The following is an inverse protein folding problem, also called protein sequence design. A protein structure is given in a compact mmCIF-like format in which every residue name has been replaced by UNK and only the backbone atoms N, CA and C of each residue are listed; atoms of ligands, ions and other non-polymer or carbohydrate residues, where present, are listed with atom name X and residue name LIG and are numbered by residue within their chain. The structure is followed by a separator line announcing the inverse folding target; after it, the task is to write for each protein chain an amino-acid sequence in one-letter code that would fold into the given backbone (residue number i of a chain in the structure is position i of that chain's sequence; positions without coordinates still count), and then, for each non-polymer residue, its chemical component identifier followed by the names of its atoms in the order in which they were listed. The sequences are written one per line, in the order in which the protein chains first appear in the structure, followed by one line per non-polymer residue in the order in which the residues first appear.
data_IF_597259297028
#
_entry.id   IF_597259297028
#
_cell.length_a   1.000
_cell.length_b   1.000
_cell.length_c   1.000
_cell.angle_alpha   90.00
_cell.angle_beta   90.00
_cell.angle_gamma   90.00
#
_symmetry.space_group_name_H-M   'P 1'
#
loop_
_entity.id
_entity.type
_entity.pdbx_description
1 polymer ?
#
# COMPACT_ATOMS: atom_id res chain seq x y z
N UNK A 1 51.70 45.26 -15.77
CA UNK A 1 51.08 44.95 -14.83
C UNK A 1 50.37 43.98 -15.00
N UNK A 2 50.40 42.80 -13.82
CA UNK A 2 49.38 41.28 -14.61
C UNK A 2 49.47 41.45 -13.58
N UNK A 3 47.59 41.86 -13.22
CA UNK A 3 46.59 40.90 -11.88
C UNK A 3 45.31 40.54 -12.12
N UNK A 4 45.61 39.68 -14.08
CA UNK A 4 44.39 39.73 -14.23
C UNK A 4 43.63 37.88 -14.49
N UNK A 5 44.21 37.00 -13.82
CA UNK A 5 43.84 35.69 -14.54
C UNK A 5 44.31 34.63 -13.15
N UNK A 6 44.70 34.91 -11.99
CA UNK A 6 45.06 33.89 -10.87
C UNK A 6 43.91 34.01 -9.80
N UNK A 7 42.71 34.95 -10.22
CA UNK A 7 41.43 34.98 -9.13
C UNK A 7 40.45 34.14 -9.24
N UNK A 8 40.23 34.01 -10.38
CA UNK A 8 38.78 33.74 -10.91
C UNK A 8 38.87 31.69 -10.78
N UNK A 9 40.36 31.17 -10.86
CA UNK A 9 40.22 29.78 -10.14
C UNK A 9 40.35 29.51 -9.30
N UNK A 10 40.33 29.81 -7.93
CA UNK A 10 40.23 30.01 -6.81
C UNK A 10 38.80 29.81 -6.10
N UNK A 11 37.99 30.92 -7.00
CA UNK A 11 36.57 31.21 -6.76
C UNK A 11 36.02 29.79 -7.58
N UNK A 12 35.91 29.56 -8.81
CA UNK A 12 35.53 28.58 -9.25
C UNK A 12 35.59 27.22 -8.56
N UNK A 13 37.24 27.14 -8.00
CA UNK A 13 37.38 25.89 -7.46
C UNK A 13 36.74 25.42 -6.04
N UNK A 14 36.44 27.07 -5.40
CA UNK A 14 35.79 26.81 -4.27
C UNK A 14 33.86 26.71 -4.53
N UNK A 15 33.70 27.29 -5.52
CA UNK A 15 32.03 27.06 -5.92
C UNK A 15 31.70 26.20 -6.28
N UNK A 16 32.64 25.33 -7.08
CA UNK A 16 32.13 23.79 -7.50
C UNK A 16 32.80 22.64 -6.18
N UNK A 17 33.73 23.04 -5.41
CA UNK A 17 33.39 21.85 -4.08
C UNK A 17 32.29 21.87 -3.33
N UNK A 18 31.52 23.72 -3.51
CA UNK A 18 31.15 23.85 -2.08
C UNK A 18 29.67 23.47 -2.56
N UNK A 19 29.36 23.82 -4.03
CA UNK A 19 28.23 22.95 -4.58
C UNK A 19 28.24 21.30 -4.58
N UNK A 20 29.34 20.69 -4.79
CA UNK A 20 29.26 19.83 -4.54
C UNK A 20 29.24 18.79 -3.41
N UNK A 21 29.31 19.43 -2.00
CA UNK A 21 29.19 18.99 -0.77
C UNK A 21 28.13 19.46 -0.46
N UNK A 22 27.54 20.31 -0.86
CA UNK A 22 25.91 20.55 -0.61
C UNK A 22 25.37 19.71 -1.13
N UNK A 23 25.31 19.41 -3.09
CA UNK A 23 24.56 18.41 -3.12
C UNK A 23 24.68 17.23 -2.64
N UNK A 24 25.73 16.62 -2.37
CA UNK A 24 25.86 15.29 -1.19
C UNK A 24 25.42 15.45 0.18
N UNK A 25 24.83 16.33 0.64
CA UNK A 25 24.67 16.64 1.57
C UNK A 25 23.20 16.51 1.02
N UNK A 26 22.77 17.52 0.40
CA UNK A 26 21.54 17.33 0.11
C UNK A 26 20.84 15.90 -0.28
N UNK A 27 21.99 14.93 -1.15
CA UNK A 27 21.01 13.77 -1.70
C UNK A 27 20.93 12.70 -0.43
N UNK A 28 21.97 12.84 0.49
CA UNK A 28 21.54 12.17 1.73
C UNK A 28 20.29 12.26 2.90
N UNK A 29 19.92 13.95 2.48
CA UNK A 29 18.60 13.79 3.64
C UNK A 29 17.74 13.95 2.86
N UNK A 30 17.57 13.91 1.43
CA UNK A 30 15.84 13.75 1.30
C UNK A 30 16.25 11.96 0.44
N UNK A 31 15.94 10.52 1.05
CA UNK A 31 15.35 9.44 0.16
C UNK A 31 14.72 9.91 -0.69
N UNK A 32 14.93 9.81 -1.72
CA UNK A 32 13.12 9.92 -2.57
C UNK A 32 12.51 8.68 -2.45
N UNK A 33 11.41 8.64 -2.21
CA UNK A 33 10.31 7.73 -1.63
C UNK A 33 9.49 7.58 -3.01
N UNK A 34 10.34 6.56 -3.87
CA UNK A 34 9.25 6.53 -4.99
C UNK A 34 7.94 6.39 -4.85
N UNK A 35 7.29 7.27 -5.45
CA UNK A 35 5.49 7.25 -5.22
C UNK A 35 5.26 6.07 -5.80
N UNK A 36 4.25 5.24 -5.05
CA UNK A 36 3.44 4.28 -5.05
C UNK A 36 2.44 4.23 -6.02
N UNK A 37 2.36 3.98 -7.45
CA UNK A 37 1.41 3.73 -8.21
C UNK A 37 0.74 2.92 -7.86
N UNK A 38 -0.85 3.89 -7.48
CA UNK A 38 -2.02 2.40 -6.85
C UNK A 38 -2.51 2.50 -8.50
N UNK A 39 -2.81 1.06 -9.14
CA UNK A 39 -3.55 0.75 -10.31
C UNK A 39 -4.46 0.92 -9.64
N UNK A 40 -5.34 1.29 -10.42
CA UNK A 40 -6.65 1.96 -10.12
C UNK A 40 -8.19 0.47 -10.66
N UNK A 41 -7.63 -0.27 -11.21
CA UNK A 41 -8.05 -1.99 -11.69
C UNK A 41 -7.96 -2.64 -11.63
N UNK A 42 -8.35 -3.64 -11.51
CA UNK A 42 -7.75 -4.79 -11.34
C UNK A 42 -8.54 -5.92 -11.97
N UNK A 43 -8.25 -7.03 -12.53
CA UNK A 43 -8.87 -7.88 -12.94
C UNK A 43 -9.07 -8.70 -12.09
N UNK A 44 -10.22 -9.88 -12.59
CA UNK A 44 -10.94 -10.81 -11.65
C UNK A 44 -10.01 -11.90 -11.22
N UNK A 45 -8.44 -12.39 -11.98
CA UNK A 45 -7.54 -13.06 -11.47
C UNK A 45 -6.59 -12.89 -10.22
N UNK A 46 -5.91 -11.19 -10.78
CA UNK A 46 -5.38 -10.46 -10.19
C UNK A 46 -6.03 -10.35 -8.66
N UNK A 47 -7.25 -10.20 -8.36
CA UNK A 47 -7.79 -10.27 -7.21
C UNK A 47 -8.05 -11.55 -6.48
N UNK A 48 -7.98 -12.55 -7.29
CA UNK A 48 -8.18 -13.94 -6.78
C UNK A 48 -6.84 -14.08 -6.03
N UNK A 49 -5.50 -13.67 -6.81
CA UNK A 49 -4.42 -14.18 -6.12
C UNK A 49 -3.86 -13.60 -4.91
N UNK A 50 -4.51 -12.25 -5.22
CA UNK A 50 -4.24 -10.72 -3.80
C UNK A 50 -4.82 -11.76 -2.54
N UNK A 51 -6.30 -12.26 -2.98
CA UNK A 51 -6.71 -13.17 -1.65
C UNK A 51 -6.47 -14.37 -1.63
N UNK A 52 -6.02 -14.94 -2.64
CA UNK A 52 -5.62 -16.53 -2.24
C UNK A 52 -6.71 -17.48 -2.57
N UNK A 53 -7.98 -17.00 -3.41
CA UNK A 53 -9.35 -17.55 -3.79
C UNK A 53 -9.28 -18.36 -5.03
N UNK A 54 -10.17 -18.94 -5.05
CA UNK A 54 -10.28 -19.46 -6.72
C UNK A 54 -11.27 -17.97 -6.99
N UNK A 55 -11.06 -17.83 -7.84
CA UNK A 55 -11.74 -17.03 -9.42
C UNK A 55 -13.54 -17.32 -9.42
N UNK A 56 -14.09 -18.53 -8.99
CA UNK A 56 -15.06 -18.78 -8.97
C UNK A 56 -15.67 -18.19 -7.34
N UNK A 57 -14.85 -18.16 -6.25
CA UNK A 57 -16.13 -17.48 -5.53
C UNK A 57 -15.26 -16.21 -5.35
N UNK A 58 -14.85 -15.18 -6.09
CA UNK A 58 -15.06 -13.76 -6.69
C UNK A 58 -16.46 -13.78 -6.75
N UNK A 59 -16.63 -14.55 -8.46
CA UNK A 59 -18.31 -14.10 -9.14
C UNK A 59 -19.09 -14.92 -8.06
N UNK A 60 -19.01 -15.89 -7.40
CA UNK A 60 -19.45 -15.86 -6.28
C UNK A 60 -20.19 -14.93 -5.29
N UNK A 61 -19.35 -14.43 -4.53
CA UNK A 61 -19.49 -13.65 -3.76
C UNK A 61 -19.90 -11.75 -4.71
N UNK A 62 -19.86 -11.82 -6.08
CA UNK A 62 -20.46 -10.79 -6.82
C UNK A 62 -21.88 -11.15 -6.69
N UNK A 63 -22.47 -12.21 -7.03
CA UNK A 63 -23.75 -12.27 -7.09
C UNK A 63 -24.25 -12.45 -5.38
N UNK A 64 -23.31 -12.63 -4.34
CA UNK A 64 -24.52 -12.72 -3.12
C UNK A 64 -24.02 -11.37 -2.16
N UNK A 65 -23.70 -10.17 -2.87
CA UNK A 65 -23.29 -9.46 -1.97
C UNK A 65 -23.69 -7.64 -2.64
N UNK A 66 -24.69 -7.51 -2.63
CA UNK A 66 -25.21 -5.78 -3.47
C UNK A 66 -24.48 -4.93 -3.31
N UNK A 67 -23.11 -4.76 -1.80
CA UNK A 67 -21.94 -3.68 -1.85
C UNK A 67 -20.60 -4.40 -3.26
N UNK A 68 -20.85 -5.28 -3.39
CA UNK A 68 -19.83 -5.68 -4.38
C UNK A 68 -20.42 -5.53 -5.60
N UNK A 69 -19.78 -4.62 -6.83
CA UNK A 69 -20.09 -4.14 -8.27
C UNK A 69 -19.24 -3.54 -8.79
N UNK A 70 -18.59 -4.75 -9.31
CA UNK A 70 -17.55 -4.56 -10.39
C UNK A 70 -17.45 -3.63 -11.49
N UNK A 71 -17.04 -3.03 -12.33
CA UNK A 71 -17.56 -2.09 -13.27
C UNK A 71 -16.61 -3.43 -14.63
N UNK A 72 -17.73 -3.64 -15.24
CA UNK A 72 -17.56 -4.12 -16.43
C UNK A 72 -16.61 -3.28 -17.99
N UNK A 73 -15.49 -3.78 -18.57
CA UNK A 73 -15.11 -3.51 -19.31
C UNK A 73 -15.94 -3.65 -20.75
N UNK A 74 -15.31 -2.91 -21.75
CA UNK A 74 -15.99 -2.84 -23.58
C UNK A 74 -15.85 -4.55 -24.03
N UNK A 75 -15.59 -5.53 -23.36
CA UNK A 75 -15.08 -6.44 -23.92
C UNK A 75 -15.90 -7.43 -22.79
N UNK A 76 -16.36 -7.33 -21.76
CA UNK A 76 -17.35 -7.66 -20.68
C UNK A 76 -16.67 -8.01 -19.54
N UNK A 77 -15.39 -8.02 -19.50
CA UNK A 77 -14.49 -8.70 -18.37
C UNK A 77 -14.91 -7.50 -17.31
N UNK A 78 -14.52 -8.25 -15.80
CA UNK A 78 -14.74 -7.32 -14.65
C UNK A 78 -13.31 -6.82 -14.11
N UNK A 79 -13.67 -5.72 -13.95
CA UNK A 79 -12.96 -4.84 -13.23
C UNK A 79 -13.01 -3.99 -11.89
N UNK A 80 -11.97 -4.51 -11.30
CA UNK A 80 -12.81 -4.30 -9.26
C UNK A 80 -11.55 -2.93 -8.95
N UNK A 81 -12.70 -2.17 -8.43
CA UNK A 81 -11.56 -0.69 -8.16
C UNK A 81 -11.34 -1.18 -6.90
N UNK A 82 -10.34 -0.26 -5.94
CA UNK A 82 -10.13 -0.20 -4.72
C UNK A 82 -10.96 -0.39 -3.50
N UNK A 83 -11.89 0.39 -4.00
CA UNK A 83 -13.50 -0.02 -3.23
C UNK A 83 -13.65 -1.37 -3.25
N UNK A 84 -13.88 -1.92 -4.35
CA UNK A 84 -14.37 -3.83 -4.18
C UNK A 84 -13.57 -4.03 -3.60
N UNK A 85 -11.78 -3.73 -4.43
CA UNK A 85 -11.20 -4.81 -3.09
C UNK A 85 -11.31 -4.36 -1.43
N UNK A 86 -11.56 -3.35 -0.84
CA UNK A 86 -11.79 -3.31 0.74
C UNK A 86 -13.08 -3.90 0.56
N UNK A 87 -14.23 -4.14 -0.06
CA UNK A 87 -15.61 -4.92 0.25
C UNK A 87 -14.85 -6.64 0.05
N UNK A 88 -14.16 -7.02 -0.86
CA UNK A 88 -13.69 -8.27 -0.72
C UNK A 88 -12.94 -8.74 0.10
N UNK A 89 -11.77 -7.68 0.91
CA UNK A 89 -11.19 -8.01 1.84
C UNK A 89 -11.64 -8.27 3.49
N UNK A 90 -13.29 -7.69 3.52
CA UNK A 90 -13.64 -7.42 4.99
C UNK A 90 -14.63 -8.89 4.47
N UNK A 91 -14.94 -9.45 3.36
CA UNK A 91 -15.71 -10.44 2.99
C UNK A 91 -15.18 -11.63 3.44
N UNK A 92 -13.78 -11.34 3.29
CA UNK A 92 -13.12 -12.69 3.41
C UNK A 92 -13.06 -12.69 4.71
N UNK A 93 -12.08 -11.41 5.93
CA UNK A 93 -12.15 -11.35 6.93
C UNK A 93 -13.50 -12.12 7.43
N UNK A 94 -15.26 -11.50 7.26
CA UNK A 94 -15.84 -12.29 8.02
C UNK A 94 -16.25 -13.92 8.08
N UNK A 95 -15.87 -14.22 6.60
CA UNK A 95 -15.90 -15.79 6.14
C UNK A 95 -14.82 -16.24 6.52
N UNK A 96 -13.52 -16.37 6.69
CA UNK A 96 -12.25 -17.04 6.76
C UNK A 96 -12.04 -16.83 8.17
N UNK A 97 -12.05 -15.58 8.74
CA UNK A 97 -11.18 -15.64 9.96
C UNK A 97 -12.47 -15.71 11.11
N UNK A 98 -13.59 -15.06 11.02
CA UNK A 98 -14.45 -15.14 11.69
C UNK A 98 -15.65 -16.02 12.22
N UNK A 99 -15.51 -16.91 10.71
CA UNK A 99 -16.11 -18.44 10.49
C UNK A 99 -17.83 -17.78 10.63
N UNK A 100 -18.03 -17.29 9.62
CA UNK A 100 -19.48 -16.45 9.46
C UNK A 100 -20.01 -17.21 8.21
N UNK A 101 -20.89 -17.30 8.20
CA UNK A 101 -22.17 -18.10 6.76
C UNK A 101 -21.81 -17.13 6.12
N UNK A 102 -22.41 -17.11 4.66
CA UNK A 102 -22.22 -16.02 3.34
C UNK A 102 -23.57 -15.35 3.94
N UNK A 103 -24.67 -15.86 4.58
CA UNK A 103 -25.91 -15.04 4.48
C UNK A 103 -25.61 -14.23 6.21
N UNK A 104 -24.78 -14.59 7.21
CA UNK A 104 -24.63 -13.83 8.12
C UNK A 104 -23.34 -12.64 7.53
N UNK A 105 -22.32 -13.03 7.18
CA UNK A 105 -21.39 -11.90 6.60
C UNK A 105 -22.23 -10.50 5.49
N UNK A 106 -23.39 -11.11 4.95
CA UNK A 106 -24.18 -10.41 4.13
C UNK A 106 -24.90 -9.69 4.58
N UNK A 107 -25.39 -9.83 6.06
CA UNK A 107 -26.49 -9.36 6.88
C UNK A 107 -25.08 -8.44 7.87
N UNK A 108 -24.02 -8.74 8.22
CA UNK A 108 -23.69 -7.74 8.71
C UNK A 108 -22.66 -6.61 8.32
N UNK A 109 -22.75 -6.81 6.26
CA UNK A 109 -22.30 -6.12 5.92
C UNK A 109 -23.17 -5.32 5.48
N UNK A 110 -24.60 -5.29 5.86
CA UNK A 110 -25.46 -4.41 5.46
C UNK A 110 -25.98 -3.67 6.75
N UNK A 111 -26.43 -4.52 7.62
CA UNK A 111 -26.36 -3.55 9.01
C UNK A 111 -25.75 -2.97 9.39
N UNK A 112 -24.41 -2.97 9.68
CA UNK A 112 -23.12 -2.14 10.11
C UNK A 112 -21.91 -1.69 9.63
N UNK A 113 -22.16 -1.38 8.21
CA UNK A 113 -20.48 -1.43 7.51
C UNK A 113 -19.71 -0.58 7.98
N UNK A 114 -20.17 0.67 8.62
CA UNK A 114 -19.20 1.46 9.52
C UNK A 114 -18.54 0.69 10.47
N UNK A 115 -18.98 0.30 11.14
CA UNK A 115 -18.49 -0.60 13.01
C UNK A 115 -17.60 -1.36 12.00
N UNK A 116 -18.15 -2.62 10.99
CA UNK A 116 -16.68 -3.47 10.32
C UNK A 116 -15.78 -2.62 10.26
N UNK A 117 -15.56 -1.85 8.94
CA UNK A 117 -14.66 -0.70 8.33
C UNK A 117 -13.76 -0.44 9.80
N UNK A 118 -14.31 0.27 10.72
CA UNK A 118 -13.65 0.91 11.65
C UNK A 118 -13.07 -0.18 12.51
N UNK A 119 -13.65 -1.59 13.11
CA UNK A 119 -12.99 -2.78 13.86
C UNK A 119 -11.85 -3.27 13.25
N UNK A 120 -12.15 -3.09 11.21
CA UNK A 120 -11.33 -4.03 10.24
C UNK A 120 -10.19 -3.23 10.72
N UNK A 121 -10.06 -1.46 10.62
CA UNK A 121 -8.85 -0.72 10.00
C UNK A 121 -7.90 -0.44 11.52
N UNK A 122 -9.01 -0.93 12.74
CA UNK A 122 -8.11 -0.58 14.06
C UNK A 122 -7.35 -2.01 14.17
N UNK A 123 -7.96 -3.14 13.67
CA UNK A 123 -7.18 -4.54 14.00
C UNK A 123 -5.83 -4.32 12.95
N UNK A 124 -5.89 -3.28 12.07
CA UNK A 124 -5.23 -3.53 11.08
C UNK A 124 -4.09 -2.66 11.20
N UNK A 125 -4.39 -1.46 12.19
CA UNK A 125 -3.45 -0.79 12.32
C UNK A 125 -2.44 -0.95 13.95
N UNK A 126 -3.11 -2.19 14.47
CA UNK A 126 -2.19 -2.79 15.65
C UNK A 126 -1.79 -4.02 15.06
N UNK A 127 -1.95 -4.92 13.94
CA UNK A 127 -0.84 -5.42 13.12
C UNK A 127 0.07 -5.09 12.67
N UNK A 128 -0.01 -3.47 11.87
CA UNK A 128 1.52 -2.93 11.68
C UNK A 128 2.07 -2.52 12.69
N UNK A 129 1.25 -1.69 13.76
CA UNK A 129 2.55 -1.53 14.99
C UNK A 129 3.16 -2.96 15.03
N UNK A 130 2.37 -3.89 15.53
CA UNK A 130 3.62 -5.21 15.81
C UNK A 130 4.53 -5.15 15.26
N UNK A 131 4.20 -5.44 13.65
CA UNK A 131 5.21 -5.58 12.54
C UNK A 131 6.87 -4.85 12.93
N UNK A 132 6.16 -3.19 13.36
CA UNK A 132 7.23 -2.79 13.44
C UNK A 132 7.91 -2.66 14.55
N UNK A 133 7.41 -2.84 15.89
CA UNK A 133 8.02 -3.62 16.72
C UNK A 133 8.71 -4.51 17.14
N UNK A 134 8.11 -5.36 15.81
CA UNK A 134 9.33 -6.98 15.87
C UNK A 134 10.52 -6.69 15.25
N UNK A 135 10.38 -5.50 14.25
CA UNK A 135 11.69 -5.17 13.38
C UNK A 135 12.27 -4.53 14.41
N UNK A 136 11.90 -3.25 15.29
CA UNK A 136 13.27 -2.89 15.98
C UNK A 136 13.67 -4.35 16.79
N UNK A 137 12.63 -4.80 17.41
CA UNK A 137 13.44 -5.73 18.31
C UNK A 137 14.20 -7.16 17.90
N UNK A 138 14.04 -7.42 16.43
CA UNK A 138 15.34 -7.94 15.85
C UNK A 138 16.56 -6.97 15.16
N UNK A 139 16.13 -6.08 15.12
CA UNK A 139 17.69 -4.94 14.55
C UNK A 139 18.48 -4.43 15.95
N UNK A 140 17.86 -4.80 17.11
CA UNK A 140 18.30 -4.86 18.11
C UNK A 140 19.28 -6.13 18.96
N UNK A 141 18.91 -7.33 18.60
CA UNK A 141 19.20 -8.52 19.03
C UNK A 141 20.39 -8.68 17.94
N UNK A 142 20.59 -8.13 16.66
CA UNK A 142 22.02 -8.38 16.11
C UNK A 142 23.57 -7.90 16.75
N UNK A 143 22.93 -6.68 17.56
CA UNK A 143 24.31 -5.91 18.62
C UNK A 143 24.62 -6.67 19.84
N UNK A 144 24.15 -7.58 19.89
CA UNK A 144 24.60 -8.17 21.38
C UNK A 144 25.66 -9.63 21.06
N UNK A 145 26.51 -9.70 19.58
CA UNK A 145 27.71 -11.03 19.42
C UNK A 145 28.97 -10.38 18.96
#
# INVERSE_FOLDING_TARGET
MPYGILHYNWYYFIQTKFLYILHLKFKKIVPYKKPKIEKMLYSIGEVADMFGVNVSHIRYWENQFEALKPVKNKKGNRQFTPKDLETIRMINHLVKERGLTIDGARKKLKENPEDTLNNFEVVKRLQDIRQELIAIKEGLGENEN
#
